data_IF_138298302373
#
_entry.id   IF_138298302373
#
_cell.length_a   1.000
_cell.length_b   1.000
_cell.length_c   1.000
_cell.angle_alpha   90.00
_cell.angle_beta   90.00
_cell.angle_gamma   90.00
#
_symmetry.space_group_name_H-M   'P 1'
#
loop_
_entity.id
_entity.type
_entity.pdbx_description
1 polymer ?
#
# COMPACT_ATOMS: atom_id res chain seq x y z
N UNK A 1 3.18 6.26 -19.83
CA UNK A 1 2.78 6.50 -18.72
C UNK A 1 1.41 5.85 -17.86
N UNK A 2 1.14 5.58 -17.02
CA UNK A 2 -0.45 4.72 -16.48
C UNK A 2 -1.02 6.13 -16.18
N UNK A 3 -2.58 5.30 -16.65
CA UNK A 3 -3.73 6.61 -16.27
C UNK A 3 -3.87 6.30 -14.64
N UNK A 4 -4.13 7.46 -13.84
CA UNK A 4 -4.59 7.41 -12.47
C UNK A 4 -5.94 6.49 -12.65
N UNK A 5 -6.05 5.37 -11.87
CA UNK A 5 -7.22 4.77 -11.27
C UNK A 5 -7.69 5.58 -10.06
N UNK A 6 -9.06 6.40 -10.00
CA UNK A 6 -9.47 6.65 -8.56
C UNK A 6 -10.26 5.92 -8.02
N UNK A 7 -10.12 5.71 -6.65
CA UNK A 7 -10.78 4.89 -6.29
C UNK A 7 -12.72 5.48 -5.83
N UNK A 8 -13.22 4.78 -5.64
CA UNK A 8 -14.74 5.33 -5.60
C UNK A 8 -14.82 5.28 -3.80
N UNK A 9 -15.54 6.33 -3.37
CA UNK A 9 -15.87 7.02 -1.85
C UNK A 9 -15.92 5.98 -1.02
N UNK A 10 -16.26 4.96 -0.96
CA UNK A 10 -16.77 3.71 -0.16
C UNK A 10 -15.61 2.85 -0.65
N UNK A 11 -15.17 3.16 -1.91
CA UNK A 11 -14.12 1.38 -1.89
C UNK A 11 -12.91 1.59 -0.69
N UNK A 12 -12.95 0.14 -0.26
CA UNK A 12 -11.87 -0.16 0.62
C UNK A 12 -11.05 -1.11 0.78
N UNK A 13 -9.63 -0.84 0.72
CA UNK A 13 -8.48 -1.92 0.00
C UNK A 13 -8.23 -2.62 1.16
N UNK A 14 -8.29 -4.22 1.45
CA UNK A 14 -7.77 -4.64 2.91
C UNK A 14 -6.81 -6.31 1.92
N UNK A 15 -5.51 -5.93 2.77
CA UNK A 15 -4.98 -7.41 2.62
C UNK A 15 -4.07 -7.41 4.16
N UNK A 16 -4.11 -8.97 4.43
CA UNK A 16 -2.93 -9.32 5.41
C UNK A 16 -1.74 -9.96 4.44
N UNK A 17 -1.27 -9.30 5.68
CA UNK A 17 0.68 -10.37 5.38
C UNK A 17 1.40 -10.82 6.53
N UNK A 18 2.11 -11.95 6.46
CA UNK A 18 2.90 -12.38 7.41
C UNK A 18 3.53 -11.25 7.81
N UNK A 19 4.51 -11.69 9.07
CA UNK A 19 5.72 -11.25 9.49
C UNK A 19 6.57 -11.05 8.57
N UNK A 20 7.09 -11.44 7.63
CA UNK A 20 8.18 -11.16 6.08
C UNK A 20 7.20 -10.19 4.70
N UNK A 21 6.49 -10.04 5.41
CA UNK A 21 5.72 -8.68 4.18
C UNK A 21 4.85 -9.24 3.10
N UNK A 22 4.71 -10.83 3.44
CA UNK A 22 3.95 -11.91 1.94
C UNK A 22 2.69 -11.77 2.23
N UNK A 23 1.83 -11.52 1.49
CA UNK A 23 0.10 -11.46 1.03
C UNK A 23 -0.13 -12.73 1.34
N UNK A 24 -0.80 -12.65 2.25
CA UNK A 24 -2.05 -14.19 2.90
C UNK A 24 -2.95 -13.95 2.46
N UNK A 25 -4.02 -12.58 2.69
CA UNK A 25 -5.18 -12.96 2.12
C UNK A 25 -5.06 -10.84 1.53
N UNK A 26 -6.47 -10.82 0.72
CA UNK A 26 -6.65 -9.64 0.02
C UNK A 26 -8.18 -9.47 -0.21
N UNK A 27 -8.82 -8.32 -0.58
CA UNK A 27 -10.22 -8.52 -0.07
C UNK A 27 -10.18 -8.20 -2.03
N UNK A 28 -11.80 -8.57 -2.43
CA UNK A 28 -11.73 -7.97 -3.58
C UNK A 28 -11.90 -6.28 -3.90
N UNK A 29 -11.54 -5.58 -3.38
CA UNK A 29 -11.84 -4.31 -3.68
C UNK A 29 -10.21 -4.19 -4.13
N UNK A 30 -9.36 -4.76 -3.21
CA UNK A 30 -7.90 -4.46 -3.73
C UNK A 30 -7.79 -4.91 -4.65
N UNK A 31 -8.04 -6.58 -4.92
CA UNK A 31 -8.15 -7.09 -6.53
C UNK A 31 -7.88 -6.72 -7.51
N UNK A 32 -9.59 -6.11 -7.52
CA UNK A 32 -10.02 -5.09 -8.83
C UNK A 32 -9.17 -3.70 -9.00
N UNK A 33 -8.72 -3.34 -7.36
CA UNK A 33 -7.95 -1.98 -8.57
C UNK A 33 -7.17 -2.35 -8.63
N UNK A 34 -6.26 -2.90 -7.87
CA UNK A 34 -4.76 -3.67 -8.43
C UNK A 34 -4.75 -4.53 -9.92
N UNK A 35 -5.80 -5.04 -10.14
CA UNK A 35 -6.06 -5.80 -11.01
C UNK A 35 -5.12 -6.98 -11.18
N UNK A 36 -5.06 -7.38 -10.30
CA UNK A 36 -4.57 -8.78 -9.81
C UNK A 36 -5.73 -9.56 -9.47
N UNK A 37 -5.34 -11.30 -9.60
CA UNK A 37 -6.36 -12.16 -9.29
C UNK A 37 -6.04 -12.44 -7.38
N UNK A 38 -6.67 -12.90 -6.87
CA UNK A 38 -6.24 -13.37 -5.84
C UNK A 38 -4.87 -14.00 -5.81
N UNK A 39 -4.89 -15.25 -6.58
CA UNK A 39 -4.00 -16.34 -6.49
C UNK A 39 -2.61 -15.78 -7.03
N UNK A 40 -3.11 -14.60 -7.63
CA UNK A 40 -1.61 -14.11 -7.88
C UNK A 40 -1.12 -12.96 -7.18
N UNK A 41 -1.99 -12.83 -5.97
CA UNK A 41 -1.27 -11.19 -4.73
C UNK A 41 -0.84 -12.87 -3.73
N UNK A 42 -1.87 -14.00 -3.63
CA UNK A 42 -1.31 -14.79 -2.34
C UNK A 42 0.56 -15.39 -2.72
N UNK A 43 1.13 -15.47 -1.73
CA UNK A 43 2.54 -15.69 -1.49
C UNK A 43 3.21 -14.91 -1.44
N UNK A 44 2.74 -13.51 -2.59
CA UNK A 44 3.91 -12.67 -2.95
C UNK A 44 4.22 -11.57 -2.21
N UNK A 45 5.21 -10.70 -1.85
CA UNK A 45 5.37 -9.71 -1.27
C UNK A 45 5.08 -8.50 -1.61
N UNK A 46 4.33 -7.85 -0.25
CA UNK A 46 3.03 -6.89 -0.80
C UNK A 46 3.41 -5.61 -1.70
N UNK A 47 4.77 -5.72 -2.01
CA UNK A 47 5.43 -4.40 -2.75
C UNK A 47 5.91 -5.02 -4.57
N UNK A 48 4.56 -5.64 -4.16
CA UNK A 48 4.09 -5.46 -6.15
C UNK A 48 3.58 -5.04 -6.66
N UNK A 49 2.39 -4.50 -5.80
CA UNK A 49 1.75 -3.24 -5.75
C UNK A 49 2.33 -2.13 -5.75
N UNK A 50 3.84 -1.86 -5.62
CA UNK A 50 5.03 -0.62 -4.99
C UNK A 50 4.58 0.06 -6.66
N UNK A 51 4.36 1.29 -6.12
CA UNK A 51 4.99 2.73 -7.59
C UNK A 51 6.54 3.02 -6.93
N UNK A 52 6.92 3.23 -8.60
CA UNK A 52 8.36 3.44 -8.26
C UNK A 52 8.68 4.83 -8.16
N UNK A 53 7.44 6.15 -8.09
CA UNK A 53 7.21 7.21 -7.77
C UNK A 53 7.45 7.18 -6.34
N UNK A 54 7.63 5.86 -5.55
CA UNK A 54 7.21 6.02 -3.93
C UNK A 54 8.92 5.80 -3.45
N UNK A 55 9.16 6.85 -2.40
CA UNK A 55 10.54 7.19 -2.23
C UNK A 55 10.87 6.15 -0.68
N UNK A 56 12.00 5.66 -0.64
CA UNK A 56 12.74 3.85 0.20
C UNK A 56 12.40 5.07 1.30
N UNK A 57 12.35 6.44 1.60
CA UNK A 57 12.65 6.48 3.37
C UNK A 57 11.20 6.57 3.92
N UNK A 58 9.37 6.24 2.94
CA UNK A 58 8.31 6.12 3.57
C UNK A 58 8.43 4.80 3.86
N UNK A 59 9.02 3.56 2.64
CA UNK A 59 8.59 2.48 3.54
C UNK A 59 9.99 2.02 4.54
N UNK A 60 10.82 2.62 4.87
CA UNK A 60 11.81 2.40 6.45
C UNK A 60 10.86 3.09 7.04
N UNK A 61 10.04 4.07 6.93
CA UNK A 61 9.24 4.66 8.16
C UNK A 61 7.87 3.51 8.49
N UNK A 62 7.61 2.76 7.89
CA UNK A 62 6.65 1.83 7.63
C UNK A 62 7.16 1.39 8.28
N UNK A 63 8.07 0.30 8.00
CA UNK A 63 8.91 -0.70 8.76
C UNK A 63 9.17 -0.83 9.84
N UNK A 64 10.07 0.53 10.11
CA UNK A 64 10.42 1.04 11.66
C UNK A 64 9.63 0.70 12.47
N UNK A 65 8.14 1.57 12.02
CA UNK A 65 7.26 1.54 13.09
C UNK A 65 6.00 0.17 13.48
N UNK A 66 5.90 -0.62 11.85
CA UNK A 66 5.12 -1.86 12.62
C UNK A 66 5.93 -3.15 12.88
N UNK A 67 7.33 -3.01 12.64
CA UNK A 67 8.24 -3.67 14.00
C UNK A 67 8.58 -3.19 15.38
N UNK A 68 7.97 -2.22 15.55
CA UNK A 68 8.05 -1.84 17.07
C UNK A 68 6.24 -1.85 17.63
N UNK A 69 5.73 -2.36 16.87
CA UNK A 69 4.18 -2.97 17.17
C UNK A 69 3.50 -2.07 17.23
N UNK A 70 3.68 -0.99 16.63
CA UNK A 70 3.32 0.40 16.31
C UNK A 70 2.37 0.46 15.06
N UNK A 71 1.15 1.56 14.98
CA UNK A 71 0.54 1.62 14.12
C UNK A 71 0.84 2.57 13.18
N UNK A 72 1.45 2.40 11.59
CA UNK A 72 1.51 3.35 10.87
C UNK A 72 0.40 3.32 10.01
N UNK A 73 0.76 4.82 9.30
CA UNK A 73 -0.43 5.45 8.44
C UNK A 73 0.72 6.58 7.91
N UNK A 74 0.05 6.33 6.54
CA UNK A 74 0.48 7.38 4.99
C UNK A 74 -0.07 7.23 4.10
N UNK A 75 0.16 8.40 3.07
CA UNK A 75 0.22 7.62 1.65
C UNK A 75 0.58 7.28 0.65
N UNK A 76 -0.03 6.44 -0.36
CA UNK A 76 0.74 5.87 -0.86
C UNK A 76 0.03 5.27 -1.89
N UNK A 77 1.40 5.79 -3.06
CA UNK A 77 1.16 5.70 -4.62
C UNK A 77 1.49 4.24 -4.66
N UNK A 78 0.53 3.26 -5.44
CA UNK A 78 0.80 2.19 -5.88
C UNK A 78 0.17 2.00 -7.20
N UNK A 79 1.13 0.92 -8.23
CA UNK A 79 0.99 0.32 -9.48
C UNK A 79 -0.10 -0.89 -9.82
N UNK A 80 -1.21 -0.46 -10.68
CA UNK A 80 -1.87 -2.06 -11.40
C UNK A 80 -0.91 -3.01 -11.88
N UNK A 81 -1.34 -4.10 -12.42
CA UNK A 81 -0.93 -4.86 -12.99
C UNK A 81 -0.84 -4.56 -14.42
N UNK A 82 -1.77 -3.93 -15.20
CA UNK A 82 -1.55 -3.26 -16.24
C UNK A 82 -0.48 -1.61 -16.25
N UNK A 83 0.12 -1.10 -15.57
CA UNK A 83 1.08 -0.08 -14.82
C UNK A 83 0.15 0.96 -15.07
N UNK A 84 -1.25 1.45 -14.81
CA UNK A 84 -2.00 2.30 -14.54
C UNK A 84 -1.45 2.32 -12.61
N UNK A 85 -2.05 3.66 -12.04
CA UNK A 85 -1.64 3.58 -10.92
C UNK A 85 -2.90 4.38 -9.90
N UNK A 86 -2.87 4.25 -8.88
CA UNK A 86 -3.63 4.64 -7.78
C UNK A 86 -3.30 5.06 -6.69
N UNK A 87 -3.61 6.20 -5.76
CA UNK A 87 -3.42 6.76 -4.53
C UNK A 87 -4.27 5.86 -2.83
N UNK A 88 -3.53 6.39 -1.97
CA UNK A 88 -4.84 5.36 -1.00
C UNK A 88 -3.97 5.97 -0.16
N UNK A 89 -4.51 6.45 1.15
CA UNK A 89 -4.05 6.55 2.48
C UNK A 89 -4.32 5.16 3.22
N UNK A 90 -2.84 4.82 3.59
CA UNK A 90 -2.95 3.51 4.04
C UNK A 90 -2.89 3.04 5.82
N UNK A 91 -3.45 2.66 6.33
CA UNK A 91 -3.27 2.55 7.87
C UNK A 91 -2.62 1.06 7.70
N UNK A 92 -1.68 0.48 8.46
CA UNK A 92 -0.84 -0.81 8.72
C UNK A 92 -0.80 -1.11 9.78
N UNK A 93 -1.32 -1.76 10.92
CA UNK A 93 -1.67 -2.57 12.19
C UNK A 93 -0.68 -3.82 12.38
N UNK A 94 -0.11 -3.91 13.02
CA UNK A 94 0.36 -5.26 13.44
C UNK A 94 -0.41 -6.04 14.15
N UNK A 95 -0.99 -6.87 14.04
CA UNK A 95 -1.87 -7.88 14.37
C UNK A 95 -1.62 -9.67 14.15
N UNK A 96 -2.50 -10.16 14.58
CA UNK A 96 -2.87 -11.83 14.83
C UNK A 96 -3.73 -11.75 13.17
N UNK A 97 -2.77 -12.19 12.32
CA UNK A 97 -3.96 -12.41 11.30
C UNK A 97 -5.11 -13.59 11.05
N UNK A 98 -5.53 -13.48 10.08
CA UNK A 98 -6.88 -14.54 9.94
C UNK A 98 -6.59 -16.09 9.91
N UNK A 99 -5.23 -16.42 9.49
CA UNK A 99 -4.92 -17.51 9.91
C UNK A 99 -3.88 -17.72 11.41
N UNK A 100 -4.26 -17.09 12.09
CA UNK A 100 -4.13 -17.24 13.67
C UNK A 100 -1.79 -16.93 13.90
N UNK A 101 -1.64 -16.35 12.80
CA UNK A 101 0.16 -15.93 12.59
C UNK A 101 0.22 -14.25 12.99
N UNK A 102 1.16 -14.16 13.45
CA UNK A 102 1.51 -12.93 13.50
C UNK A 102 1.79 -12.44 12.25
N UNK A 103 1.50 -11.41 11.93
CA UNK A 103 1.53 -10.28 10.54
C UNK A 103 1.37 -8.88 11.09
N UNK A 104 0.60 -8.46 9.66
CA UNK A 104 0.25 -7.21 9.35
C UNK A 104 -1.16 -7.35 8.80
N UNK A 105 -1.99 -6.24 8.99
CA UNK A 105 -3.27 -6.23 8.43
C UNK A 105 -2.95 -4.41 7.85
N UNK A 106 -3.24 -4.23 6.16
CA UNK A 106 -3.32 -3.12 5.57
C UNK A 106 -4.55 -2.62 5.17
N UNK A 107 -5.24 -1.34 5.97
CA UNK A 107 -6.62 -1.06 5.65
C UNK A 107 -6.41 0.25 4.48
N UNK A 108 -6.99 0.57 3.23
CA UNK A 108 -6.87 1.29 2.77
C UNK A 108 -7.69 1.95 2.12
N UNK A 109 -7.90 3.35 2.41
CA UNK A 109 -9.01 4.09 1.50
C UNK A 109 -8.90 5.16 0.35
N UNK A 110 -10.01 5.71 0.11
CA UNK A 110 -9.30 7.47 -1.03
C UNK A 110 -8.87 7.79 -0.48
N UNK A 111 -7.52 8.46 -1.17
CA UNK A 111 -6.76 9.54 -0.65
C UNK A 111 -7.85 10.77 -1.71
N UNK A 112 -7.92 12.30 -0.45
CA UNK A 112 -8.28 13.01 -1.66
C UNK A 112 -7.12 13.84 -2.15
N UNK A 113 -7.96 14.91 -3.60
CA UNK A 113 -6.96 15.46 -4.23
C UNK A 113 -5.75 16.13 -3.42
N UNK A 114 -5.95 16.75 -2.42
CA UNK A 114 -5.31 18.10 -1.68
C UNK A 114 -4.85 17.02 -1.17
N UNK A 115 -4.80 15.88 -0.36
CA UNK A 115 -3.92 15.14 0.09
C UNK A 115 -2.49 14.80 -1.08
N UNK A 116 -3.29 13.82 -2.22
CA UNK A 116 -2.37 13.36 -3.21
C UNK A 116 -1.25 14.58 -3.74
N UNK A 117 -1.46 15.63 -3.74
CA UNK A 117 -0.52 17.00 -4.43
C UNK A 117 0.06 17.56 -3.36
N UNK A 118 -0.33 17.51 -2.44
CA UNK A 118 0.94 17.80 -1.20
C UNK A 118 2.07 16.98 -1.10
N UNK A 119 1.47 15.57 -0.76
CA UNK A 119 2.89 14.35 -1.01
C UNK A 119 2.97 14.22 -2.28
N UNK A 120 2.55 14.04 -3.26
CA UNK A 120 3.21 14.34 -4.81
C UNK A 120 4.59 14.96 -4.98
N UNK A 121 4.35 16.54 -4.29
CA UNK A 121 5.61 17.31 -3.97
C UNK A 121 6.01 16.72 -3.01
N UNK A 122 5.98 16.40 -1.95
CA UNK A 122 6.97 15.81 -0.47
C UNK A 122 7.97 14.28 -1.21
N UNK A 123 7.15 13.90 -2.00
CA UNK A 123 7.99 12.90 -2.38
C UNK A 123 8.59 12.52 -3.39
N UNK A 124 8.36 13.35 -4.00
CA UNK A 124 9.40 14.12 -5.47
C UNK A 124 10.93 14.78 -5.14
N UNK A 125 10.87 15.66 -3.29
CA UNK A 125 11.59 16.15 -2.55
C UNK A 125 12.78 15.14 -1.93
N UNK A 126 11.65 13.76 -1.15
CA UNK A 126 12.57 12.91 -0.74
C UNK A 126 13.51 11.79 -2.10
N UNK A 127 12.68 11.76 -3.07
CA UNK A 127 13.29 11.00 -4.11
C UNK A 127 14.67 11.74 -4.90
N UNK A 128 14.76 12.56 -4.93
CA UNK A 128 15.76 13.72 -4.80
C UNK A 128 16.73 13.89 -3.86
N UNK A 129 16.77 13.64 -2.88
CA UNK A 129 17.32 13.97 -1.48
C UNK A 129 18.04 12.47 -1.50
N UNK A 130 17.27 11.49 -1.95
CA UNK A 130 18.31 10.23 -2.06
C UNK A 130 19.12 9.58 -2.84
N UNK A 131 19.69 10.41 -3.72
CA UNK A 131 20.75 10.27 -4.80
C UNK A 131 21.90 10.99 -4.03
#
# INVERSE_FOLDING_TARGET
>A
MGKEIVLDEFAFLVSETDEKGSIIFANDDFCKIAEYSVDELIGKPHNIVRHKDMPKVAFKDLWDTVLRGEIWSGYVKNTTKSGNYYWVFATVFPTTTSDGRKGYLSCRRKASKDEIEEHKELYKKLIAEEK
#
